data_IF_236656412434
#
_entry.id   IF_236656412434
#
_cell.length_a   1.000
_cell.length_b   1.000
_cell.length_c   1.000
_cell.angle_alpha   90.00
_cell.angle_beta   90.00
_cell.angle_gamma   90.00
#
_symmetry.space_group_name_H-M   'P 1'
#
loop_
_entity.id
_entity.type
_entity.pdbx_description
1 polymer ?
#
# COMPACT_ATOMS: atom_id res chain seq x y z
N UNK A 1 4.70 -19.53 14.46
CA UNK A 1 5.34 -18.10 14.18
C UNK A 1 4.51 -17.03 13.37
N UNK A 2 3.43 -16.24 13.54
CA UNK A 2 2.51 -15.87 13.52
C UNK A 2 2.24 -14.61 13.66
N UNK A 3 3.45 -13.73 13.54
CA UNK A 3 3.47 -12.39 14.58
C UNK A 3 3.83 -11.72 13.32
N UNK A 4 4.21 -12.03 12.47
CA UNK A 4 5.27 -10.85 11.28
C UNK A 4 4.19 -10.94 9.41
N UNK A 5 3.00 -11.50 9.91
CA UNK A 5 2.02 -11.70 8.58
C UNK A 5 1.16 -10.24 8.51
N UNK A 6 0.94 -9.67 7.41
CA UNK A 6 -0.29 -8.65 6.88
C UNK A 6 -1.14 -9.40 7.24
N UNK A 7 -2.19 -9.31 7.82
CA UNK A 7 -3.58 -9.70 7.60
C UNK A 7 -4.45 -8.55 7.06
N UNK A 8 -4.49 -7.54 6.84
CA UNK A 8 -5.22 -6.72 6.31
C UNK A 8 -4.34 -5.11 5.84
N UNK A 9 -4.52 -4.64 4.68
CA UNK A 9 -3.99 -3.14 4.37
C UNK A 9 -4.84 -2.43 4.22
N UNK A 10 -5.57 -1.66 4.87
CA UNK A 10 -6.78 -0.29 4.66
C UNK A 10 -6.58 0.94 4.52
N UNK A 11 -6.80 1.58 3.21
CA UNK A 11 -6.63 3.20 3.40
C UNK A 11 -7.68 3.67 4.00
N UNK A 12 -7.65 4.40 5.18
CA UNK A 12 -8.68 5.46 5.53
C UNK A 12 -8.90 6.85 5.29
N UNK A 13 -8.10 7.18 5.05
CA UNK A 13 -8.14 8.79 3.88
C UNK A 13 -7.04 8.83 3.09
N UNK A 14 -7.35 9.71 1.84
CA UNK A 14 -6.25 9.28 1.05
C UNK A 14 -6.87 11.37 0.48
N UNK A 15 -6.23 12.46 0.02
CA UNK A 15 -6.10 13.46 -0.60
C UNK A 15 -5.43 13.76 -2.09
N UNK A 16 -5.58 12.67 -2.16
CA UNK A 16 -5.16 12.82 -4.23
C UNK A 16 -6.45 12.88 -4.83
N UNK A 17 -6.08 13.48 -6.51
CA UNK A 17 -6.82 13.53 -7.61
C UNK A 17 -7.54 12.13 -7.93
N UNK A 18 -9.28 12.68 -7.77
CA UNK A 18 -10.10 11.69 -7.43
C UNK A 18 -9.98 11.06 -9.30
N UNK A 19 -9.88 9.78 -9.13
CA UNK A 19 -9.95 8.95 -10.35
C UNK A 19 -8.05 8.68 -10.81
N UNK A 20 -7.29 9.35 -10.62
CA UNK A 20 -6.17 9.02 -10.53
C UNK A 20 -5.45 7.76 -9.48
N UNK A 21 -5.55 8.10 -8.05
CA UNK A 21 -5.34 7.00 -7.52
C UNK A 21 -5.86 6.15 -6.93
N UNK A 22 -7.31 6.54 -7.30
CA UNK A 22 -8.21 5.17 -6.95
C UNK A 22 -7.69 3.81 -7.33
N UNK A 23 -6.77 3.23 -8.79
CA UNK A 23 -6.33 2.08 -9.09
C UNK A 23 -5.04 1.90 -8.02
N UNK A 24 -4.86 2.54 -7.45
CA UNK A 24 -3.55 2.57 -6.77
C UNK A 24 -3.71 2.12 -5.21
N UNK A 25 -5.33 2.59 -4.36
CA UNK A 25 -5.58 2.26 -3.13
C UNK A 25 -6.69 1.19 -3.58
N UNK A 26 -6.88 0.86 -4.47
CA UNK A 26 -7.71 -0.71 -4.27
C UNK A 26 -6.91 -1.67 -4.65
N UNK A 27 -5.72 -1.59 -5.33
CA UNK A 27 -4.85 -2.53 -5.65
C UNK A 27 -3.66 -2.35 -4.99
N UNK A 28 -2.62 -1.79 -4.32
CA UNK A 28 -1.91 -1.87 -3.85
C UNK A 28 -2.26 -2.62 -2.14
N UNK A 29 -2.99 -2.12 -1.71
CA UNK A 29 -3.05 -2.84 -0.19
C UNK A 29 -3.49 -4.51 -0.32
N UNK A 30 -4.38 -4.75 -1.69
CA UNK A 30 -4.38 -6.21 -1.49
C UNK A 30 -2.43 -7.33 -1.93
N UNK A 31 -2.23 -6.40 -2.88
CA UNK A 31 -0.61 -6.89 -2.94
C UNK A 31 0.17 -7.05 -2.19
N UNK A 32 -0.04 -5.69 -1.08
CA UNK A 32 0.80 -5.79 -0.06
C UNK A 32 0.45 -6.64 0.52
N UNK A 33 -0.94 -7.15 0.93
CA UNK A 33 -1.11 -8.33 1.83
C UNK A 33 -0.44 -9.91 1.50
N UNK A 34 -0.86 -9.84 -0.03
CA UNK A 34 -0.28 -11.06 -0.67
C UNK A 34 1.14 -11.29 -0.34
N UNK A 35 1.86 -10.43 -1.02
CA UNK A 35 3.14 -10.00 -0.94
C UNK A 35 3.98 -10.30 0.78
N UNK A 36 3.24 -10.10 1.70
CA UNK A 36 3.60 -10.15 2.98
C UNK A 36 4.50 -9.09 3.38
N UNK A 37 4.15 -7.93 3.05
CA UNK A 37 5.44 -6.85 2.79
C UNK A 37 5.20 -5.76 1.42
N UNK A 38 6.16 -5.03 1.27
CA UNK A 38 5.82 -3.79 0.26
C UNK A 38 7.24 -4.18 -0.75
N UNK A 39 8.13 -5.51 -0.39
CA UNK A 39 8.95 -5.38 -1.36
C UNK A 39 8.43 -6.18 -2.55
N UNK A 40 8.67 -6.07 -4.03
CA UNK A 40 8.32 -6.67 -4.99
C UNK A 40 6.66 -6.11 -4.95
N UNK A 41 6.03 -4.92 -4.70
CA UNK A 41 4.97 -4.25 -4.99
C UNK A 41 5.05 -3.14 -6.42
N UNK A 42 4.79 -4.14 -7.20
CA UNK A 42 5.07 -2.71 -8.30
C UNK A 42 3.94 -1.26 -8.38
N UNK A 43 4.72 -0.24 -8.49
CA UNK A 43 3.54 1.11 -8.70
C UNK A 43 2.62 1.17 -9.64
N UNK A 44 1.45 1.55 -9.58
CA UNK A 44 -0.04 1.78 -10.28
C UNK A 44 0.63 2.77 -11.62
N UNK A 45 0.28 2.65 -12.94
CA UNK A 45 0.84 4.08 -13.76
C UNK A 45 0.25 5.04 -14.04
N UNK A 46 -0.02 5.78 -14.25
CA UNK A 46 -0.60 7.60 -13.83
C UNK A 46 -0.79 7.41 -12.11
N UNK A 47 -0.64 6.65 -11.38
CA UNK A 47 -0.42 6.94 -10.28
C UNK A 47 0.77 6.54 -9.19
N UNK A 48 1.89 7.23 -9.58
CA UNK A 48 2.97 6.52 -9.39
C UNK A 48 3.29 6.79 -7.73
N UNK A 49 2.70 8.57 -7.76
CA UNK A 49 2.90 9.25 -6.32
C UNK A 49 2.24 8.49 -5.33
N UNK A 50 0.83 8.36 -5.27
CA UNK A 50 -0.08 7.74 -4.43
C UNK A 50 0.82 6.55 -4.18
N UNK A 51 1.45 5.19 -5.12
CA UNK A 51 1.38 4.62 -5.39
C UNK A 51 2.83 4.22 -4.20
N UNK A 52 3.81 5.14 -4.35
CA UNK A 52 4.71 5.21 -3.52
C UNK A 52 4.23 5.68 -2.20
N UNK A 53 3.42 6.88 -2.00
CA UNK A 53 2.94 7.02 -0.35
C UNK A 53 2.30 6.12 0.36
N UNK A 54 1.55 5.07 -0.58
CA UNK A 54 1.01 3.72 0.16
C UNK A 54 2.33 2.80 0.92
N UNK A 55 3.38 2.57 -0.39
CA UNK A 55 4.35 1.78 -0.27
C UNK A 55 5.38 2.21 1.31
N UNK A 56 5.39 3.71 1.30
CA UNK A 56 6.09 3.87 2.45
C UNK A 56 5.28 4.03 3.50
N UNK A 57 4.25 4.42 3.56
CA UNK A 57 2.98 4.66 4.67
C UNK A 57 2.84 2.85 5.63
N UNK A 58 3.16 2.25 4.50
CA UNK A 58 2.87 0.54 4.88
C UNK A 58 4.53 0.24 5.81
N UNK A 59 5.58 0.66 4.92
CA UNK A 59 7.08 -0.05 5.47
C UNK A 59 6.87 0.85 6.99
N UNK A 60 6.60 2.23 6.93
CA UNK A 60 6.38 3.35 8.35
C UNK A 60 5.73 2.48 9.76
N UNK A 61 5.03 2.15 8.91
CA UNK A 61 4.16 1.07 9.76
C UNK A 61 4.22 -0.17 10.61
N UNK A 62 4.81 -0.55 9.36
CA UNK A 62 5.77 -2.17 10.08
C UNK A 62 6.59 -2.01 11.00
N UNK A 63 7.52 -0.71 10.57
CA UNK A 63 9.01 -0.16 10.99
C UNK A 63 8.60 0.09 12.24
N UNK A 64 7.47 0.73 13.16
CA UNK A 64 6.21 1.43 14.57
C UNK A 64 6.21 0.00 14.94
N UNK A 65 6.86 -1.39 15.47
CA UNK A 65 6.63 -2.25 15.80
C UNK A 65 7.33 -1.91 17.10
#
# INVERSE_FOLDING_TARGET
MNGDKIENVEILEHNETEGISDPAIETLPQAIVDNNGTDGVDTVSKATITSKAIIQAVNDALSKK
#
